data_IF_678651415012
#
_entry.id   IF_678651415012
#
_cell.length_a   1.000
_cell.length_b   1.000
_cell.length_c   1.000
_cell.angle_alpha   90.00
_cell.angle_beta   90.00
_cell.angle_gamma   90.00
#
_symmetry.space_group_name_H-M   'P 1'
#
loop_
_entity.id
_entity.type
_entity.pdbx_description
1 polymer ?
#
# COMPACT_ATOMS: atom_id res chain seq x y z
N UNK A 1 -10.96 -2.64 -13.13
CA UNK A 1 -10.53 -3.11 -12.14
C UNK A 1 -9.33 -2.31 -12.06
N UNK A 2 -8.90 -1.66 -11.27
CA UNK A 2 -7.22 -1.11 -11.04
C UNK A 2 -6.27 -1.48 -10.16
N UNK A 3 -5.33 -0.96 -10.80
CA UNK A 3 -4.04 -1.83 -9.99
C UNK A 3 -3.91 -0.60 -9.01
N UNK A 4 -3.16 -1.47 -7.68
CA UNK A 4 -3.27 -0.23 -6.80
C UNK A 4 -1.82 -1.23 -5.72
N UNK A 5 -1.13 0.00 -4.84
CA UNK A 5 -0.15 -0.19 -4.14
C UNK A 5 0.19 -0.05 -2.90
N UNK A 6 0.51 -1.12 -2.12
CA UNK A 6 -0.20 -0.62 -0.64
C UNK A 6 1.66 -0.38 -0.35
N UNK A 7 2.22 0.40 0.18
CA UNK A 7 3.01 0.92 1.10
C UNK A 7 2.51 1.19 2.58
N UNK A 8 3.53 0.26 3.55
CA UNK A 8 3.14 0.33 4.77
C UNK A 8 4.62 0.42 5.60
N UNK A 9 4.60 1.17 7.13
CA UNK A 9 5.60 0.60 7.78
C UNK A 9 4.61 0.81 9.29
N UNK A 10 4.40 -0.14 9.90
CA UNK A 10 4.42 -0.87 11.33
C UNK A 10 5.20 -0.58 12.45
N UNK A 11 5.59 -0.45 13.38
CA UNK A 11 5.87 -0.91 14.54
C UNK A 11 5.91 -1.95 15.04
N UNK A 12 4.89 -2.63 15.14
CA UNK A 12 4.49 -3.92 16.13
C UNK A 12 4.52 -4.75 14.64
N UNK A 13 5.46 -5.78 15.11
CA UNK A 13 5.48 -6.41 14.23
C UNK A 13 4.34 -7.73 13.49
N UNK A 14 3.50 -7.88 14.70
CA UNK A 14 1.96 -8.50 15.19
C UNK A 14 1.34 -7.95 14.25
N UNK A 15 1.16 -6.20 14.36
CA UNK A 15 0.18 -5.56 13.57
C UNK A 15 1.02 -5.36 11.87
N UNK A 16 1.80 -5.97 11.73
CA UNK A 16 2.50 -6.04 10.64
C UNK A 16 2.41 -6.62 9.98
N UNK A 17 2.28 -8.04 10.55
CA UNK A 17 1.98 -9.41 9.65
C UNK A 17 0.34 -9.49 9.94
N UNK A 18 -0.62 -8.84 10.67
CA UNK A 18 -2.01 -9.20 10.29
C UNK A 18 -2.58 -8.21 9.66
N UNK A 19 -1.78 -6.59 9.32
CA UNK A 19 -1.66 -5.76 7.90
C UNK A 19 -1.77 -6.64 6.59
N UNK A 20 -0.28 -7.70 6.58
CA UNK A 20 0.02 -8.29 5.33
C UNK A 20 -1.21 -9.55 5.34
N UNK A 21 -1.56 -9.98 6.30
CA UNK A 21 -1.94 -11.60 5.89
C UNK A 21 -3.81 -10.99 5.58
N UNK A 22 -4.29 -10.09 5.82
CA UNK A 22 -5.41 -9.27 5.79
C UNK A 22 -5.58 -8.79 4.33
N UNK A 23 -4.31 -8.30 3.98
CA UNK A 23 -4.16 -7.66 2.56
C UNK A 23 -3.99 -8.88 1.43
N UNK A 24 -2.92 -9.39 2.08
CA UNK A 24 -2.92 -10.90 0.84
C UNK A 24 -3.94 -11.75 1.32
N UNK A 25 -5.12 -11.81 1.97
CA UNK A 25 -5.99 -12.51 1.50
C UNK A 25 -7.38 -12.24 0.96
N UNK A 26 -7.26 -11.02 0.65
CA UNK A 26 -8.51 -10.09 0.22
C UNK A 26 -8.17 -10.13 -1.50
N UNK A 27 -6.68 -9.88 -1.61
CA UNK A 27 -6.65 -9.62 -3.33
C UNK A 27 -5.44 -10.84 -2.87
N UNK A 28 -5.95 -12.11 -3.40
CA UNK A 28 -5.69 -13.17 -3.64
C UNK A 28 -4.02 -13.42 -4.85
N UNK A 29 -4.61 -12.08 -5.94
CA UNK A 29 -3.45 -11.67 -6.91
C UNK A 29 -2.97 -10.86 -6.77
N UNK A 30 -1.54 -10.79 -6.48
CA UNK A 30 -0.68 -9.66 -6.01
C UNK A 30 0.59 -10.13 -5.96
N UNK A 31 1.43 -9.07 -5.97
CA UNK A 31 2.79 -8.94 -6.12
C UNK A 31 3.78 -8.24 -4.90
N UNK A 32 4.61 -9.00 -4.07
CA UNK A 32 5.28 -8.15 -2.89
C UNK A 32 6.80 -7.87 -3.58
N UNK A 33 6.94 -6.67 -3.63
CA UNK A 33 8.37 -6.44 -3.79
C UNK A 33 8.90 -5.50 -2.59
N UNK A 34 9.97 -6.18 -1.94
CA UNK A 34 10.90 -6.10 -1.42
C UNK A 34 12.40 -4.80 -1.58
N UNK A 35 11.80 -3.90 -1.10
CA UNK A 35 12.93 -3.05 -1.85
C UNK A 35 13.76 -1.50 -0.53
N UNK A 36 14.82 -1.73 -0.70
CA UNK A 36 15.55 -0.77 0.36
C UNK A 36 14.86 -0.87 1.57
N UNK A 37 14.45 -2.26 2.47
CA UNK A 37 13.62 -2.48 3.81
C UNK A 37 12.49 -2.39 3.64
N UNK A 38 11.99 -2.03 2.64
CA UNK A 38 10.57 -1.11 2.25
C UNK A 38 9.91 -2.11 1.82
N UNK A 39 8.59 -2.70 2.14
CA UNK A 39 7.75 -3.79 1.50
C UNK A 39 6.44 -3.36 0.62
N UNK A 40 6.44 -3.62 -0.70
CA UNK A 40 5.50 -2.88 -1.73
C UNK A 40 4.02 -3.91 -1.58
N UNK A 41 3.08 -4.14 -1.68
CA UNK A 41 2.39 -5.06 -1.91
C UNK A 41 1.37 -4.37 -3.41
N UNK A 42 1.57 -4.41 -4.47
CA UNK A 42 1.01 -4.61 -5.56
C UNK A 42 -0.01 -5.68 -5.92
N UNK A 43 -1.36 -4.94 -6.10
CA UNK A 43 -2.86 -5.79 -6.52
C UNK A 43 -3.89 -4.93 -7.38
N UNK A 44 -4.51 -6.13 -8.03
CA UNK A 44 -5.45 -5.19 -8.34
C UNK A 44 -6.85 -5.80 -7.90
N UNK A 45 -7.78 -4.06 -8.29
CA UNK A 45 -8.58 -4.63 -6.99
C UNK A 45 -10.07 -3.60 -8.00
N UNK A 46 -11.22 -3.86 -6.93
CA UNK A 46 -12.14 -2.50 -7.05
C UNK A 46 -12.09 -1.42 -7.48
N UNK A 47 -12.86 -0.47 -7.46
CA UNK A 47 -12.29 1.02 -7.52
C UNK A 47 -12.37 1.64 -6.28
N UNK A 48 -11.46 2.61 -6.22
CA UNK A 48 -10.75 3.14 -5.26
C UNK A 48 -11.81 3.13 -3.92
N UNK A 49 -12.35 3.46 -3.86
CA UNK A 49 -13.37 3.98 -1.84
C UNK A 49 -13.59 2.41 -1.63
N UNK A 50 -13.81 1.18 -2.44
CA UNK A 50 -13.88 0.06 -1.72
C UNK A 50 -12.60 -0.30 -1.19
N UNK A 51 -11.45 -0.06 -2.14
CA UNK A 51 -10.41 -0.48 -1.45
C UNK A 51 -9.96 -0.03 -0.64
N UNK A 52 -9.86 1.42 -0.50
CA UNK A 52 -9.71 1.83 0.72
C UNK A 52 -10.49 1.75 2.29
N UNK A 53 -11.88 1.22 1.99
CA UNK A 53 -12.33 1.00 2.97
C UNK A 53 -12.29 -0.61 3.60
N UNK A 54 -11.94 -1.37 2.43
CA UNK A 54 -11.23 -2.54 3.04
C UNK A 54 -10.05 -2.65 4.29
N UNK A 55 -8.97 -1.58 3.52
CA UNK A 55 -7.65 -1.21 4.02
C UNK A 55 -8.05 -0.65 5.56
N UNK A 56 -8.96 0.16 5.44
CA UNK A 56 -9.06 0.88 6.38
C UNK A 56 -10.08 0.13 7.62
N UNK A 57 -10.76 -1.40 7.25
CA UNK A 57 -11.42 -2.11 7.90
C UNK A 57 -10.02 -2.74 8.98
N UNK A 58 -9.56 -3.22 8.33
CA UNK A 58 -8.21 -3.72 8.95
C UNK A 58 -7.14 -3.00 9.98
N UNK A 59 -7.21 -1.91 9.72
CA UNK A 59 -6.54 -1.31 10.33
C UNK A 59 -7.32 -0.94 11.67
N UNK A 60 -8.19 -0.40 11.56
CA UNK A 60 -9.17 -0.64 12.81
C UNK A 60 -9.10 -1.73 13.42
N UNK A 61 -9.32 -2.64 13.04
CA UNK A 61 -9.50 -4.06 13.75
C UNK A 61 -8.42 -4.63 14.43
N UNK A 62 -7.03 -3.74 14.11
CA UNK A 62 -5.74 -3.54 14.92
C UNK A 62 -6.14 -2.52 15.61
N UNK A 63 -6.67 -1.51 15.76
CA UNK A 63 -6.87 -0.22 16.51
C UNK A 63 -5.93 1.07 16.28
N UNK A 64 -5.84 0.91 14.47
CA UNK A 64 -4.90 1.62 14.21
C UNK A 64 -5.97 2.22 12.95
N UNK A 65 -6.77 2.61 13.50
CA UNK A 65 -7.75 3.47 12.38
C UNK A 65 -7.50 5.05 12.30
N UNK A 66 -8.13 5.69 10.86
CA UNK A 66 -7.59 7.54 10.78
C UNK A 66 -7.77 8.15 12.03
N UNK A 67 -9.17 7.66 12.81
CA UNK A 67 -9.35 8.01 14.26
C UNK A 67 -8.76 7.78 15.46
N UNK A 68 -8.07 6.87 15.38
CA UNK A 68 -7.06 6.17 16.31
C UNK A 68 -5.47 6.41 16.62
N UNK A 69 -5.02 5.69 17.29
CA UNK A 69 -3.26 6.30 17.77
C UNK A 69 -2.82 5.49 17.10
N UNK A 70 -2.15 5.53 15.96
CA UNK A 70 -1.30 5.52 15.42
C UNK A 70 0.48 5.47 16.18
N UNK A 71 1.75 4.89 15.84
CA UNK A 71 3.02 5.07 16.26
C UNK A 71 3.71 6.51 15.81
N UNK A 72 4.33 7.26 16.26
CA UNK A 72 4.86 8.24 15.82
C UNK A 72 5.57 8.36 14.27
N UNK A 73 5.76 7.66 14.06
CA UNK A 73 6.14 6.58 12.63
C UNK A 73 5.46 5.56 11.79
N UNK A 74 4.52 5.10 12.15
CA UNK A 74 3.73 4.33 11.39
C UNK A 74 2.60 5.03 10.45
N UNK A 75 3.04 4.67 9.32
CA UNK A 75 1.99 4.89 7.57
C UNK A 75 1.69 3.94 7.17
N UNK A 76 0.52 3.72 6.26
CA UNK A 76 0.00 2.98 5.28
C UNK A 76 -0.59 4.28 3.88
N UNK A 77 0.31 3.95 3.46
CA UNK A 77 -0.13 4.36 1.82
C UNK A 77 -0.48 3.68 0.67
N UNK A 78 -1.73 4.32 0.01
CA UNK A 78 -2.57 3.22 -0.87
C UNK A 78 -1.69 4.53 -2.49
N UNK A 79 -1.16 3.80 -2.81
CA UNK A 79 -0.99 4.54 -4.57
C UNK A 79 -1.43 3.77 -5.59
N UNK A 80 -1.87 4.44 -6.53
CA UNK A 80 -3.22 4.17 -7.63
C UNK A 80 -2.87 4.99 -8.75
N UNK A 81 -3.08 5.01 -9.84
CA UNK A 81 -3.53 5.41 -10.79
C UNK A 81 -4.79 5.75 -10.98
N UNK A 82 -5.16 6.86 -11.88
CA UNK A 82 -6.61 6.51 -12.58
C UNK A 82 -6.78 6.35 -14.25
N UNK A 83 -7.08 5.13 -14.37
CA UNK A 83 -7.50 4.99 -16.14
C UNK A 83 -7.37 5.99 -16.86
N UNK A 84 -8.20 7.27 -16.87
CA UNK A 84 -8.00 8.48 -17.88
C UNK A 84 -6.23 9.17 -17.79
N UNK A 85 -5.83 9.08 -16.76
CA UNK A 85 -4.30 9.73 -16.64
C UNK A 85 -3.64 8.28 -15.62
N UNK A 86 -3.03 7.57 -16.31
CA UNK A 86 -2.13 7.07 -16.06
C UNK A 86 -0.64 7.04 -15.46
N UNK A 87 -0.08 7.81 -15.89
CA UNK A 87 1.25 8.76 -15.43
C UNK A 87 1.00 9.57 -14.17
N UNK A 88 -0.08 9.59 -13.66
CA UNK A 88 -0.20 10.65 -12.55
C UNK A 88 -0.90 9.68 -11.55
N UNK A 89 0.38 9.18 -10.21
CA UNK A 89 0.35 8.39 -9.47
C UNK A 89 -0.33 8.96 -8.65
N UNK A 90 -1.70 8.88 -7.84
CA UNK A 90 -2.03 9.47 -6.45
C UNK A 90 -1.52 8.87 -5.35
N UNK A 91 -1.36 9.65 -4.69
CA UNK A 91 -1.06 8.81 -2.88
C UNK A 91 -2.63 9.18 -2.27
N UNK A 92 -2.89 8.14 -1.15
CA UNK A 92 -3.94 8.46 -0.46
C UNK A 92 -3.29 7.67 1.19
N UNK A 93 -2.96 8.24 1.71
CA UNK A 93 -3.43 8.17 3.24
C UNK A 93 -4.29 7.34 3.72
N UNK A 94 -4.22 6.10 4.58
CA UNK A 94 -4.81 5.68 5.31
C UNK A 94 -4.63 6.02 6.95
N UNK A 95 -3.18 6.09 7.57
CA UNK A 95 -3.00 6.40 8.68
C UNK A 95 -1.23 7.02 8.31
N UNK A 96 -1.16 8.06 9.40
CA UNK A 96 0.39 8.66 9.00
C UNK A 96 0.12 9.88 8.17
N UNK A 97 1.38 10.80 8.28
CA UNK A 97 1.16 11.66 7.21
C UNK A 97 1.91 11.56 5.83
N UNK A 98 2.01 12.18 5.31
CA UNK A 98 2.29 12.94 3.87
C UNK A 98 4.00 12.98 4.47
N UNK A 99 5.00 13.82 5.30
CA UNK A 99 6.12 14.22 5.90
C UNK A 99 6.67 12.13 5.97
N UNK A 100 6.04 11.54 6.55
CA UNK A 100 6.31 10.52 7.23
C UNK A 100 7.26 9.28 6.09
N UNK A 101 5.77 9.69 5.12
CA UNK A 101 6.19 8.43 3.83
C UNK A 101 7.19 9.18 3.06
N UNK A 102 7.60 10.60 3.25
CA UNK A 102 8.37 11.16 2.05
C UNK A 102 9.88 11.27 2.93
N UNK A 103 9.91 11.11 4.15
CA UNK A 103 11.31 11.15 5.17
C UNK A 103 11.76 9.72 4.80
N UNK A 104 10.41 8.93 4.49
CA UNK A 104 10.84 6.94 4.51
C UNK A 104 11.74 7.38 3.27
N UNK A 105 10.66 7.45 2.14
CA UNK A 105 10.73 7.66 0.69
C UNK A 105 12.47 8.25 0.53
N UNK A 106 12.61 9.30 1.22
CA UNK A 106 14.25 9.59 1.18
C UNK A 106 15.77 9.12 1.66
N UNK A 107 15.36 7.66 2.45
CA UNK A 107 16.27 7.16 3.09
C UNK A 107 16.66 6.30 1.60
N UNK A 108 15.45 5.96 0.24
CA UNK A 108 15.86 4.97 -0.37
C UNK A 108 16.67 6.58 -1.53
N UNK A 109 17.21 6.10 -2.48
CA UNK A 109 16.97 6.58 -3.81
C UNK A 109 15.42 7.17 -4.07
N UNK A 110 14.83 8.21 -4.43
CA UNK A 110 13.37 8.20 -4.78
C UNK A 110 12.81 7.97 -6.18
N UNK A 111 14.49 7.87 -6.51
CA UNK A 111 14.04 6.79 -8.23
C UNK A 111 13.56 5.36 -8.21
N UNK A 112 14.33 4.69 -7.32
CA UNK A 112 14.22 3.79 -7.01
C UNK A 112 12.94 3.28 -6.30
N UNK A 113 12.80 4.14 -5.02
CA UNK A 113 10.61 4.37 -4.83
C UNK A 113 9.61 4.25 -5.71
N UNK A 114 10.27 5.51 -6.93
CA UNK A 114 9.24 5.66 -7.46
C UNK A 114 8.99 4.38 -8.77
N UNK A 115 10.42 3.74 -9.34
CA UNK A 115 10.25 2.92 -10.17
C UNK A 115 9.47 1.54 -9.37
N UNK A 116 10.06 1.60 -8.19
CA UNK A 116 8.78 0.39 -7.27
C UNK A 116 7.36 0.18 -7.76
N UNK A 117 6.98 1.43 -7.39
CA UNK A 117 5.33 1.95 -7.79
C UNK A 117 4.83 1.84 -8.97
N UNK A 118 5.20 2.42 -9.90
CA UNK A 118 5.24 2.53 -11.20
C UNK A 118 5.29 1.17 -12.03
N UNK A 119 6.11 0.57 -11.64
CA UNK A 119 6.16 -1.00 -12.72
C UNK A 119 4.76 -1.81 -11.34
N UNK A 120 4.28 -1.63 -10.59
CA UNK A 120 3.58 -2.43 -9.63
C UNK A 120 2.08 -2.11 -10.74
N UNK A 121 2.74 -0.75 -10.25
CA UNK A 121 0.67 -0.01 -11.01
C UNK A 121 0.37 -0.70 -12.47
N UNK A 122 1.90 -0.83 -13.26
CA UNK A 122 1.64 -1.30 -14.61
C UNK A 122 1.69 -2.94 -14.78
N UNK A 123 1.69 -3.43 -13.88
CA UNK A 123 1.72 -4.69 -13.56
C UNK A 123 -0.06 -5.25 -13.89
N UNK A 124 0.65 -6.94 -14.67
CA UNK A 124 -0.94 -7.44 -14.91
C UNK A 124 -1.21 -8.27 -14.22
N UNK A 125 -1.91 -8.57 -13.24
CA UNK A 125 -2.59 -8.94 -11.88
C UNK A 125 -3.06 -10.23 -12.59
N UNK A 126 -3.65 -9.93 -13.39
CA UNK A 126 -4.38 -11.06 -14.49
C UNK A 126 -4.11 -12.59 -14.84
N UNK A 127 -2.58 -12.23 -15.07
CA UNK A 127 -1.50 -13.19 -15.40
C UNK A 127 -1.21 -13.92 -14.10
N UNK A 128 -1.24 -13.81 -12.75
CA UNK A 128 -0.65 -14.26 -11.58
C UNK A 128 -2.13 -14.76 -11.15
N UNK A 129 -1.97 -16.51 -11.00
CA UNK A 129 -2.66 -17.26 -9.62
C UNK A 129 -3.47 -16.89 -8.95
N UNK A 130 -4.50 -17.12 -8.59
CA UNK A 130 -5.39 -16.52 -7.15
C UNK A 130 -4.41 -17.57 -6.75
N UNK A 131 -4.28 -17.23 -5.03
CA UNK A 131 -3.44 -17.98 -4.59
C UNK A 131 -4.95 -17.96 -2.85
#
# INVERSE_FOLDING_TARGET
>A
MNNYVVLYYLEDEKDKQRFEEGVLKEYPRHKVVEDGGFKYIGFAGPPEPAVVEKLDTFLMEMGKGRDEYFGKAEYVALYFSREADPDNIKRQLLIGTDEMVDKDAQRMSSDAHRSAIQNLLEFDFTKLPAH
#
